data_IF_524391442804
#
_entry.id   IF_524391442804
#
_cell.length_a   1.000
_cell.length_b   1.000
_cell.length_c   1.000
_cell.angle_alpha   90.00
_cell.angle_beta   90.00
_cell.angle_gamma   90.00
#
_symmetry.space_group_name_H-M   'P 1'
#
loop_
_entity.id
_entity.type
_entity.pdbx_description
1 polymer ?
#
# COMPACT_ATOMS: atom_id res chain seq x y z
N UNK A 1 -21.70 4.16 -34.31
CA UNK A 1 -21.12 4.71 -33.48
C UNK A 1 -21.28 6.05 -32.64
N UNK A 2 -21.69 6.25 -31.28
CA UNK A 2 -22.37 7.28 -30.82
C UNK A 2 -20.91 7.97 -30.20
N UNK A 3 -20.88 9.35 -30.57
CA UNK A 3 -19.58 9.71 -29.84
C UNK A 3 -19.83 10.56 -28.41
N UNK A 4 -18.56 10.41 -27.73
CA UNK A 4 -18.44 10.80 -26.54
C UNK A 4 -19.50 11.88 -25.94
N UNK A 5 -20.05 12.63 -26.89
CA UNK A 5 -20.68 13.83 -26.57
C UNK A 5 -21.99 13.72 -26.26
N UNK A 6 -22.18 12.59 -27.50
CA UNK A 6 -23.95 12.04 -27.56
C UNK A 6 -23.96 11.56 -25.86
N UNK A 7 -22.64 10.42 -25.38
CA UNK A 7 -23.24 9.73 -24.45
C UNK A 7 -23.16 10.57 -23.80
N UNK A 8 -22.46 11.91 -23.04
CA UNK A 8 -22.91 12.95 -21.69
C UNK A 8 -23.99 13.03 -21.73
N UNK A 9 -24.41 13.82 -23.17
CA UNK A 9 -25.99 14.05 -23.21
C UNK A 9 -26.95 13.39 -23.16
N UNK A 10 -26.98 12.27 -23.35
CA UNK A 10 -27.92 11.00 -22.77
C UNK A 10 -27.86 11.28 -21.23
N UNK A 11 -26.39 11.05 -20.75
CA UNK A 11 -26.90 11.00 -19.21
C UNK A 11 -27.31 12.11 -18.20
N UNK A 12 -26.95 13.32 -19.25
CA UNK A 12 -27.40 14.45 -18.41
C UNK A 12 -29.23 14.59 -18.53
N UNK A 13 -29.81 13.94 -20.11
CA UNK A 13 -30.99 13.85 -19.62
C UNK A 13 -31.78 12.73 -18.71
N UNK A 14 -31.08 12.37 -18.60
CA UNK A 14 -31.39 10.86 -17.61
C UNK A 14 -31.91 11.33 -16.21
N UNK A 15 -33.22 10.85 -15.89
CA UNK A 15 -33.89 11.10 -14.41
C UNK A 15 -33.52 10.36 -13.93
N UNK A 16 -32.25 10.66 -12.73
CA UNK A 16 -32.07 10.23 -11.66
C UNK A 16 -32.20 9.92 -9.78
N UNK A 17 -33.91 10.80 -10.04
CA UNK A 17 -34.47 10.94 -8.41
C UNK A 17 -34.56 9.48 -7.88
N UNK A 18 -34.63 8.48 -8.70
CA UNK A 18 -34.36 7.11 -7.52
C UNK A 18 -33.22 6.43 -7.77
N UNK A 19 -32.19 7.04 -8.30
CA UNK A 19 -30.22 5.79 -8.28
C UNK A 19 -29.98 5.91 -6.91
N UNK A 20 -28.88 5.22 -6.74
CA UNK A 20 -28.43 4.97 -4.91
C UNK A 20 -27.41 5.52 -5.66
N UNK A 21 -26.56 6.44 -4.72
CA UNK A 21 -25.01 6.86 -5.08
C UNK A 21 -24.25 5.83 -4.56
N UNK A 22 -23.59 4.59 -5.04
CA UNK A 22 -22.33 3.72 -4.63
C UNK A 22 -21.54 4.86 -3.94
N UNK A 23 -20.97 5.05 -3.10
CA UNK A 23 -20.10 5.14 -1.62
C UNK A 23 -18.62 4.64 -2.14
N UNK A 24 -18.89 3.12 -2.40
CA UNK A 24 -17.65 2.38 -2.46
C UNK A 24 -16.24 2.91 -3.28
N UNK A 25 -15.80 2.60 -2.38
CA UNK A 25 -13.96 3.38 -3.31
C UNK A 25 -13.89 2.59 -4.41
N UNK A 26 -13.59 3.34 -5.43
CA UNK A 26 -13.01 2.52 -6.49
C UNK A 26 -11.78 2.08 -6.42
N UNK A 27 -11.82 0.52 -6.91
CA UNK A 27 -10.31 0.39 -6.90
C UNK A 27 -9.84 0.46 -8.14
N UNK A 28 -8.71 0.95 -8.07
CA UNK A 28 -7.63 1.23 -9.55
C UNK A 28 -6.52 -0.01 -9.45
N UNK A 29 -6.40 -0.54 -10.92
CA UNK A 29 -5.75 -1.55 -11.07
C UNK A 29 -4.16 -0.93 -11.66
N UNK A 30 -3.09 -1.07 -11.12
CA UNK A 30 -1.71 -1.07 -12.44
C UNK A 30 -1.61 -2.43 -12.37
N UNK A 31 -0.98 -2.41 -13.61
CA UNK A 31 -0.81 -3.95 -14.06
C UNK A 31 0.53 -3.56 -14.81
N UNK A 32 1.56 -4.21 -14.11
CA UNK A 32 3.17 -4.41 -14.55
C UNK A 32 3.26 -5.58 -15.31
N UNK A 33 4.54 -5.45 -16.05
CA UNK A 33 5.28 -7.15 -16.38
C UNK A 33 6.58 -7.15 -15.10
N UNK A 34 6.67 -8.25 -14.83
CA UNK A 34 7.37 -8.31 -13.83
C UNK A 34 8.54 -9.43 -14.54
N UNK A 35 9.75 -9.33 -14.16
CA UNK A 35 11.13 -10.43 -14.51
C UNK A 35 10.78 -11.59 -14.08
N UNK A 36 11.36 -12.84 -14.49
CA UNK A 36 10.92 -13.86 -13.84
C UNK A 36 11.38 -14.36 -12.32
N UNK A 37 12.70 -13.72 -12.08
CA UNK A 37 13.61 -13.65 -11.04
C UNK A 37 12.34 -12.89 -9.59
N UNK A 38 11.99 -11.99 -10.08
CA UNK A 38 11.13 -10.77 -9.66
C UNK A 38 10.46 -11.43 -8.86
N UNK A 39 9.39 -11.74 -9.74
CA UNK A 39 7.66 -12.76 -9.76
C UNK A 39 8.18 -13.89 -8.86
N UNK A 40 8.82 -14.86 -9.19
CA UNK A 40 9.53 -15.96 -7.82
C UNK A 40 9.45 -15.49 -6.88
N UNK A 41 10.36 -14.42 -6.55
CA UNK A 41 10.59 -13.89 -5.72
C UNK A 41 9.61 -13.26 -4.33
N UNK A 42 8.24 -12.83 -4.77
CA UNK A 42 7.30 -12.05 -4.20
C UNK A 42 6.55 -13.29 -4.38
N UNK A 43 6.20 -14.32 -5.44
CA UNK A 43 5.54 -15.51 -4.76
C UNK A 43 5.95 -16.40 -3.33
N UNK A 44 7.25 -16.77 -3.33
CA UNK A 44 8.14 -17.38 -2.39
C UNK A 44 7.46 -15.93 -1.34
N UNK A 45 7.54 -14.77 -1.09
CA UNK A 45 7.93 -13.92 -0.11
C UNK A 45 6.34 -14.02 0.25
N UNK A 46 5.28 -13.67 -0.46
CA UNK A 46 3.73 -13.77 -0.32
C UNK A 46 3.60 -15.09 0.47
N UNK A 47 4.24 -16.10 -0.12
CA UNK A 47 3.29 -17.86 0.61
C UNK A 47 4.30 -17.49 2.03
N UNK A 48 5.43 -17.35 2.17
CA UNK A 48 6.09 -17.38 3.60
C UNK A 48 5.00 -16.42 4.48
N UNK A 49 4.29 -15.25 4.29
CA UNK A 49 3.93 -14.51 5.00
C UNK A 49 2.54 -14.90 4.80
N UNK A 50 1.79 -15.99 3.90
CA UNK A 50 0.46 -15.94 4.16
C UNK A 50 -0.36 -15.49 3.82
N UNK A 51 0.31 -14.36 2.93
CA UNK A 51 -0.74 -13.37 2.09
C UNK A 51 -0.74 -13.06 0.06
N UNK A 52 -1.32 -13.05 -0.26
CA UNK A 52 -1.61 -12.53 -1.66
C UNK A 52 0.17 -11.67 -2.09
N UNK A 53 0.37 -12.21 -3.37
CA UNK A 53 0.93 -11.42 -3.79
C UNK A 53 0.58 -9.92 -4.29
N UNK A 54 -0.50 -9.68 -4.88
CA UNK A 54 -1.13 -8.28 -4.65
C UNK A 54 -1.25 -7.28 -3.37
N UNK A 55 -1.53 -8.21 -2.36
CA UNK A 55 -1.75 -7.67 -0.63
C UNK A 55 0.43 -7.31 -0.55
N UNK A 56 1.02 -8.22 -0.66
CA UNK A 56 2.61 -8.23 -1.07
C UNK A 56 3.13 -6.51 -1.13
N UNK A 57 2.88 -6.44 -2.72
CA UNK A 57 2.93 -5.47 -3.89
C UNK A 57 2.30 -4.09 -2.94
N UNK A 58 1.25 -3.96 -2.47
CA UNK A 58 0.54 -2.85 -1.64
C UNK A 58 1.46 -2.30 -0.46
N UNK A 59 1.48 -3.13 0.16
CA UNK A 59 2.73 -2.94 1.86
C UNK A 59 3.94 -2.87 1.04
N UNK A 60 4.86 -3.40 0.22
CA UNK A 60 5.83 -2.48 -0.40
C UNK A 60 5.76 -1.27 -0.90
N UNK A 61 4.55 -0.94 -1.61
CA UNK A 61 4.96 0.28 -2.25
C UNK A 61 4.19 1.11 -1.36
N UNK A 62 3.09 1.17 -0.27
CA UNK A 62 3.19 1.74 1.05
C UNK A 62 3.80 2.11 1.92
N UNK A 63 4.94 0.61 1.94
CA UNK A 63 6.31 1.48 2.62
C UNK A 63 7.18 2.18 1.65
N UNK A 64 7.07 1.78 0.96
CA UNK A 64 8.43 2.50 -0.41
C UNK A 64 7.79 4.25 -0.50
N UNK A 65 6.67 4.48 -0.40
CA UNK A 65 5.95 6.03 -0.49
C UNK A 65 5.53 6.58 0.88
N UNK A 66 5.84 5.53 1.82
CA UNK A 66 5.52 6.32 3.22
C UNK A 66 6.68 7.64 3.20
N UNK A 67 6.20 8.61 3.84
CA UNK A 67 6.91 9.86 3.82
C UNK A 67 8.33 9.35 4.56
N UNK A 68 9.67 8.98 4.30
CA UNK A 68 10.35 9.60 5.59
C UNK A 68 10.00 10.38 6.56
N UNK A 69 9.63 9.36 7.78
CA UNK A 69 9.91 10.93 8.44
C UNK A 69 11.12 12.03 8.98
N UNK A 70 11.08 12.72 8.66
CA UNK A 70 11.69 14.12 8.45
C UNK A 70 13.31 13.30 8.70
N UNK A 71 14.10 13.42 7.89
CA UNK A 71 15.03 13.01 7.11
C UNK A 71 16.78 13.66 8.30
N UNK A 72 16.14 13.78 9.46
CA UNK A 72 16.62 14.02 10.74
C UNK A 72 17.38 13.24 11.05
N UNK A 73 19.05 13.40 10.45
CA UNK A 73 19.77 12.44 11.59
C UNK A 73 20.09 12.26 12.66
N UNK A 74 19.27 11.48 13.56
CA UNK A 74 19.66 11.20 14.85
C UNK A 74 20.63 10.78 15.16
N UNK A 75 21.47 11.28 15.62
CA UNK A 75 22.90 11.01 16.77
C UNK A 75 22.49 10.34 17.50
N UNK A 76 22.52 8.82 17.93
CA UNK A 76 22.86 8.71 19.36
C UNK A 76 24.16 8.16 19.85
N UNK A 77 24.86 8.40 20.93
CA UNK A 77 25.46 7.44 21.87
C UNK A 77 25.64 6.45 21.45
N UNK A 78 26.36 5.52 21.20
CA UNK A 78 26.22 3.74 21.14
C UNK A 78 26.60 3.24 22.58
N UNK A 79 27.03 4.20 24.02
CA UNK A 79 26.31 3.84 25.24
C UNK A 79 25.21 3.89 25.44
N UNK A 80 24.38 4.51 24.80
CA UNK A 80 23.22 5.19 25.34
C UNK A 80 21.93 3.93 24.74
N UNK A 81 22.78 3.69 23.44
CA UNK A 81 21.50 2.55 22.61
C UNK A 81 22.09 1.36 23.75
N UNK A 82 23.02 1.03 23.96
CA UNK A 82 23.58 -0.68 24.70
C UNK A 82 22.68 -0.60 26.06
N UNK A 83 22.95 1.03 26.35
CA UNK A 83 21.63 0.73 28.16
C UNK A 83 20.68 0.33 27.41
N UNK A 84 19.98 1.19 26.79
CA UNK A 84 18.39 1.38 26.30
C UNK A 84 18.08 -0.56 26.18
N UNK A 85 19.11 -0.95 25.40
CA UNK A 85 18.91 -2.36 25.21
C UNK A 85 18.76 -3.47 26.15
N UNK A 86 20.02 -3.22 26.94
CA UNK A 86 19.85 -3.59 28.08
C UNK A 86 18.98 -3.64 29.18
N UNK A 87 18.30 -2.31 29.28
CA UNK A 87 16.95 -1.98 30.35
C UNK A 87 15.87 -2.53 29.47
N UNK A 88 15.88 -2.62 28.18
CA UNK A 88 14.45 -3.43 27.39
C UNK A 88 14.69 -4.88 27.79
N UNK A 89 15.60 -5.70 27.71
CA UNK A 89 15.85 -7.14 27.83
C UNK A 89 15.48 -7.32 29.71
N UNK A 90 16.05 -6.70 30.64
CA UNK A 90 15.31 -6.78 31.72
C UNK A 90 14.34 -6.56 31.34
N UNK A 91 13.75 -5.64 31.70
CA UNK A 91 11.99 -5.32 31.76
C UNK A 91 11.09 -6.49 31.30
N UNK A 92 11.99 -7.04 30.18
CA UNK A 92 11.33 -7.98 29.36
C UNK A 92 11.40 -9.30 30.03
N UNK A 93 12.28 -9.57 31.11
CA UNK A 93 12.45 -11.02 31.62
C UNK A 93 12.24 -10.79 33.06
N UNK A 94 11.54 -9.76 34.05
CA UNK A 94 11.28 -9.55 35.05
C UNK A 94 9.69 -9.77 35.06
#
# INVERSE_FOLDING_TARGET
MTSRDDALRALNDSDWSGAEVDQSTAKVVHSTRLPPEVSSRLEAEAHRRGITPSALICELVDAGLAPVADDTTVTVRAADLRRAIDNVIHDAAA
#
